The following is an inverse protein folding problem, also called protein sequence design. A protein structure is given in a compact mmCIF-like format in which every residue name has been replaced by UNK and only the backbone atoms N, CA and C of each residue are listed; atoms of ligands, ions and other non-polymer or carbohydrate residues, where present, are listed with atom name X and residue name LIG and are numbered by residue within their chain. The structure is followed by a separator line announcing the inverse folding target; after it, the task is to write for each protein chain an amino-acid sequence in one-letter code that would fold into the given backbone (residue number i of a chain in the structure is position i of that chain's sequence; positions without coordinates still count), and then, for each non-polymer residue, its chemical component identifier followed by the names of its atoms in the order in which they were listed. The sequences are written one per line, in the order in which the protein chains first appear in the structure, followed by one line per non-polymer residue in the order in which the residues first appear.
data_IF_154751762914
#
_entry.id   IF_154751762914
#
_cell.length_a   1.000
_cell.length_b   1.000
_cell.length_c   1.000
_cell.angle_alpha   90.00
_cell.angle_beta   90.00
_cell.angle_gamma   90.00
#
_symmetry.space_group_name_H-M   'P 1'
#
loop_
_entity.id
_entity.type
_entity.pdbx_description
1 polymer ?
#
# COMPACT_ATOMS: atom_id res chain seq x y z
N UNK A 1 -12.84 -44.02 17.69
CA UNK A 1 -12.15 -42.59 17.92
C UNK A 1 -10.68 -42.53 17.14
N UNK A 2 -10.85 -41.50 16.27
CA UNK A 2 -9.81 -41.15 15.08
C UNK A 2 -9.68 -39.43 15.90
N UNK A 3 -8.12 -40.17 16.76
CA UNK A 3 -7.36 -38.50 16.83
C UNK A 3 -6.99 -38.22 15.69
N UNK A 4 -7.50 -36.83 15.34
CA UNK A 4 -6.67 -36.09 14.46
C UNK A 4 -5.84 -35.49 15.05
N UNK A 5 -4.47 -35.52 14.16
CA UNK A 5 -3.01 -34.70 15.09
C UNK A 5 -4.01 -33.29 13.98
N UNK A 6 -4.02 -32.19 14.69
CA UNK A 6 -3.46 -31.01 14.18
C UNK A 6 -2.10 -30.47 14.88
N UNK A 7 -1.22 -30.74 13.20
CA UNK A 7 0.14 -30.24 13.09
C UNK A 7 -0.11 -28.70 13.31
N UNK A 8 -0.18 -27.76 13.80
CA UNK A 8 0.40 -26.11 14.07
C UNK A 8 0.92 -25.52 12.62
N UNK A 9 0.10 -25.25 11.79
CA UNK A 9 0.99 -23.97 10.66
C UNK A 9 1.73 -23.42 11.27
N UNK A 10 3.18 -24.00 11.10
CA UNK A 10 4.29 -22.92 11.18
C UNK A 10 3.99 -21.61 10.06
N UNK A 11 3.74 -20.57 10.34
CA UNK A 11 3.57 -19.23 9.96
C UNK A 11 5.22 -18.89 9.62
N UNK A 12 5.81 -19.07 8.56
CA UNK A 12 7.17 -18.46 8.72
C UNK A 12 7.12 -17.52 8.20
N UNK A 13 7.35 -16.27 9.84
CA UNK A 13 7.34 -14.91 9.21
C UNK A 13 8.47 -14.78 8.61
N UNK A 14 8.23 -14.61 7.26
CA UNK A 14 9.17 -13.56 6.76
C UNK A 14 10.14 -12.70 7.05
N UNK A 15 11.63 -13.05 6.55
CA UNK A 15 12.05 -12.33 7.94
C UNK A 15 12.71 -10.96 6.83
N UNK A 16 12.22 -9.70 7.44
CA UNK A 16 12.09 -8.33 6.93
C UNK A 16 13.30 -8.09 7.75
N UNK A 17 14.16 -7.74 6.67
CA UNK A 17 15.53 -7.12 6.45
C UNK A 17 15.47 -6.70 8.64
N UNK A 18 16.70 -6.87 9.07
CA UNK A 18 16.96 -6.09 10.17
C UNK A 18 17.32 -5.10 10.09
N UNK A 19 16.50 -4.02 10.22
CA UNK A 19 16.58 -2.51 9.88
C UNK A 19 16.96 -1.75 11.11
N UNK A 20 17.61 -2.54 12.22
CA UNK A 20 18.12 -1.84 13.73
C UNK A 20 17.05 -1.35 13.81
N UNK A 21 15.95 -1.19 13.55
CA UNK A 21 14.59 -0.27 14.19
C UNK A 21 13.88 -1.12 15.33
N UNK A 22 14.55 -2.10 15.65
CA UNK A 22 13.59 -3.15 16.80
C UNK A 22 12.96 -2.77 18.07
N UNK A 23 13.88 -1.37 17.97
CA UNK A 23 13.40 -1.33 19.76
C UNK A 23 11.93 -0.05 19.53
N UNK A 24 12.35 0.55 18.38
CA UNK A 24 11.03 1.72 18.13
C UNK A 24 10.09 1.27 17.64
N UNK A 25 10.24 0.50 17.00
CA UNK A 25 8.91 -0.08 16.46
C UNK A 25 8.16 -1.12 17.47
N UNK A 26 8.93 -1.22 18.52
CA UNK A 26 7.98 -2.11 19.93
C UNK A 26 7.67 -3.74 19.58
N UNK A 27 9.18 -4.31 18.42
CA UNK A 27 8.62 -5.93 18.39
C UNK A 27 8.89 -6.80 19.67
N UNK A 28 7.81 -6.19 20.74
CA UNK A 28 7.68 -6.71 22.53
C UNK A 28 5.83 -6.54 22.52
N UNK A 29 6.02 -6.98 23.51
CA UNK A 29 4.58 -6.66 23.72
C UNK A 29 4.05 -5.63 24.10
N UNK A 30 2.72 -5.05 23.25
CA UNK A 30 2.53 -3.51 23.30
C UNK A 30 1.83 -3.10 24.56
N UNK A 31 1.95 -4.42 25.50
CA UNK A 31 1.54 -3.54 27.28
C UNK A 31 3.00 -2.30 27.84
N UNK A 32 4.12 -2.90 27.14
CA UNK A 32 4.86 -2.43 27.98
C UNK A 32 5.28 -0.70 27.73
N UNK A 33 4.31 0.15 27.06
CA UNK A 33 3.66 1.23 27.86
C UNK A 33 5.27 1.98 27.41
N UNK A 34 6.37 1.73 26.61
CA UNK A 34 7.73 2.13 26.68
C UNK A 34 8.63 1.82 25.28
N UNK A 35 9.04 2.84 25.00
CA UNK A 35 9.84 3.01 23.94
C UNK A 35 11.39 3.26 23.93
N UNK A 36 12.28 2.88 23.49
CA UNK A 36 13.84 3.34 23.19
C UNK A 36 14.42 3.63 22.06
N UNK A 37 15.44 4.36 22.12
CA UNK A 37 16.19 3.89 20.61
C UNK A 37 16.69 2.63 20.45
N UNK A 38 17.35 2.65 19.36
CA UNK A 38 17.65 1.22 18.97
C UNK A 38 19.27 0.95 19.99
N UNK A 39 19.49 -0.12 19.87
CA UNK A 39 20.33 -0.88 21.11
C UNK A 39 20.58 -0.03 22.54
N UNK A 40 19.27 0.26 22.85
CA UNK A 40 19.36 1.32 24.42
C UNK A 40 19.67 0.05 25.49
N UNK A 41 20.87 0.25 26.54
CA UNK A 41 21.23 1.38 27.00
C UNK A 41 22.71 1.70 26.07
N UNK A 42 23.12 1.02 24.68
CA UNK A 42 24.23 1.11 24.16
C UNK A 42 23.56 2.18 23.29
N UNK A 43 25.46 2.34 22.54
CA UNK A 43 24.86 3.52 21.56
C UNK A 43 23.96 3.00 20.37
N UNK A 44 23.46 3.96 19.87
CA UNK A 44 22.01 3.77 18.95
C UNK A 44 23.15 3.60 16.94
N UNK A 45 22.58 2.98 16.42
CA UNK A 45 23.47 2.86 15.05
C UNK A 45 23.32 4.71 14.41
N UNK A 46 24.21 4.42 13.58
CA UNK A 46 24.13 5.45 12.37
C UNK A 46 23.14 5.49 11.44
N UNK A 47 22.88 6.26 10.42
CA UNK A 47 21.75 6.17 9.51
C UNK A 47 20.22 5.15 9.52
N UNK A 48 20.44 5.33 10.79
CA UNK A 48 18.50 5.14 11.49
C UNK A 48 17.44 5.80 10.87
N UNK A 49 16.68 5.26 10.22
CA UNK A 49 15.10 5.86 9.84
C UNK A 49 13.39 5.08 10.54
N UNK A 50 13.42 5.28 11.73
CA UNK A 50 12.85 4.19 12.75
C UNK A 50 11.30 4.99 12.42
N UNK A 51 9.95 4.27 12.52
CA UNK A 51 8.72 5.22 12.70
C UNK A 51 8.26 3.57 13.25
N UNK A 52 7.65 4.88 14.38
CA UNK A 52 6.47 4.13 15.30
C UNK A 52 5.12 4.68 15.18
N UNK A 53 4.02 4.36 15.07
CA UNK A 53 2.61 4.81 15.19
C UNK A 53 1.93 3.93 16.73
N UNK A 54 1.26 4.78 17.88
CA UNK A 54 0.76 4.69 19.15
C UNK A 54 -0.61 5.03 18.85
N UNK A 55 -1.22 4.00 18.62
CA UNK A 55 -2.92 3.96 19.29
C UNK A 55 -3.42 4.04 20.82
N UNK A 56 -4.21 5.09 20.93
CA UNK A 56 -4.55 4.96 21.46
C UNK A 56 -6.27 4.40 21.72
N UNK A 57 -6.81 4.38 23.26
CA UNK A 57 -8.24 3.69 23.40
C UNK A 57 -9.03 4.58 22.35
N UNK A 58 -10.38 5.13 22.31
CA UNK A 58 -11.39 6.31 21.61
C UNK A 58 -11.46 6.87 23.22
N UNK A 59 -11.32 8.45 22.81
CA UNK A 59 -11.32 9.27 24.58
C UNK A 59 -10.26 9.38 25.37
N UNK A 60 -9.07 8.84 24.37
CA UNK A 60 -8.06 8.84 25.24
C UNK A 60 -6.62 10.12 24.63
N UNK A 61 -5.70 10.61 25.27
CA UNK A 61 -5.02 11.33 24.53
C UNK A 61 -3.78 10.17 24.98
N UNK A 62 -2.01 10.33 24.23
CA UNK A 62 -1.53 10.22 24.55
C UNK A 62 -0.23 10.70 25.32
N UNK A 63 0.04 10.82 26.06
CA UNK A 63 1.17 11.46 26.77
C UNK A 63 2.66 10.74 27.01
N UNK A 64 3.27 10.91 26.72
CA UNK A 64 4.80 10.40 26.73
C UNK A 64 5.90 11.68 27.67
N UNK A 65 6.55 10.47 28.53
CA UNK A 65 7.47 11.03 29.62
C UNK A 65 8.71 10.50 29.03
N UNK A 66 10.04 11.09 29.29
CA UNK A 66 11.12 10.74 28.99
C UNK A 66 11.84 10.56 30.91
N UNK A 67 12.46 9.69 30.79
CA UNK A 67 13.14 9.67 32.33
C UNK A 67 14.39 9.91 31.65
N UNK A 68 15.37 9.95 32.94
CA UNK A 68 16.94 10.22 33.07
C UNK A 68 18.13 10.13 32.26
N UNK A 69 17.30 9.55 30.73
CA UNK A 69 18.51 9.46 30.11
C UNK A 69 17.62 10.07 28.84
N UNK A 70 18.77 11.08 28.08
CA UNK A 70 18.50 11.40 27.19
C UNK A 70 19.73 11.89 26.48
N UNK A 71 20.07 11.31 25.28
CA UNK A 71 21.56 11.87 24.64
C UNK A 71 20.92 11.30 23.53
N UNK A 72 21.04 12.65 22.25
CA UNK A 72 20.85 12.91 21.24
C UNK A 72 22.20 13.57 20.57
N UNK A 73 22.25 13.23 19.09
CA UNK A 73 23.44 14.66 18.99
C UNK A 73 22.77 15.66 18.97
N UNK A 74 23.64 16.77 19.42
CA UNK A 74 22.95 18.19 19.64
C UNK A 74 23.26 18.65 18.28
N UNK A 75 22.27 20.07 18.41
CA UNK A 75 22.63 20.90 17.40
C UNK A 75 24.00 21.51 17.44
N UNK A 76 24.10 22.03 15.97
CA UNK A 76 25.44 22.65 15.96
C UNK A 76 25.09 24.52 16.04
N UNK A 77 24.08 24.77 16.20
CA UNK A 77 23.03 26.18 16.11
C UNK A 77 23.83 26.77 17.34
N UNK A 78 25.35 27.70 17.10
CA UNK A 78 25.91 28.22 18.36
C UNK A 78 25.00 29.17 17.93
N UNK A 79 23.73 29.38 18.21
CA UNK A 79 23.44 31.15 18.97
C UNK A 79 22.66 31.09 20.37
N UNK A 80 24.09 31.55 21.10
CA UNK A 80 23.42 31.37 22.49
C UNK A 80 22.69 32.13 23.61
N UNK A 81 21.79 32.39 22.43
CA UNK A 81 20.46 33.52 23.02
C UNK A 81 19.20 33.61 22.88
N UNK A 82 19.12 31.94 23.29
CA UNK A 82 17.23 31.87 23.86
C UNK A 82 16.84 31.10 24.76
N UNK A 83 16.96 32.02 25.57
CA UNK A 83 16.18 31.07 27.12
C UNK A 83 14.56 31.21 27.00
N UNK A 84 14.01 31.51 25.76
CA UNK A 84 12.96 31.12 25.24
C UNK A 84 12.63 29.76 25.56
N UNK A 85 11.76 29.28 26.70
CA UNK A 85 11.48 28.23 27.10
C UNK A 85 10.17 27.62 25.72
N UNK A 86 10.66 26.49 24.65
CA UNK A 86 9.66 26.38 23.34
C UNK A 86 10.09 26.39 22.53
N UNK A 87 11.56 26.69 21.95
CA UNK A 87 12.46 26.23 20.30
C UNK A 87 11.79 24.78 20.39
N UNK A 88 11.44 24.28 19.53
CA UNK A 88 11.59 23.38 18.73
C UNK A 88 13.34 23.59 17.90
N UNK A 89 14.39 23.18 18.97
CA UNK A 89 15.57 22.63 18.17
C UNK A 89 15.85 22.00 16.58
N UNK A 90 16.06 22.77 15.69
CA UNK A 90 15.91 22.30 14.53
C UNK A 90 16.52 20.52 14.18
N UNK A 91 17.40 20.06 15.31
CA UNK A 91 17.87 19.34 15.05
C UNK A 91 17.89 18.49 13.62
N UNK A 92 18.83 19.19 12.68
CA UNK A 92 19.01 19.09 11.42
C UNK A 92 19.85 17.22 11.14
N UNK A 93 20.37 16.85 12.49
CA UNK A 93 20.92 15.84 12.34
C UNK A 93 20.76 14.52 12.70
N UNK A 94 20.70 14.00 13.84
CA UNK A 94 19.97 12.95 14.49
C UNK A 94 18.71 13.62 15.43
N UNK A 95 17.59 13.29 15.55
CA UNK A 95 16.51 13.71 16.18
C UNK A 95 15.67 12.57 16.75
N UNK A 96 14.55 13.20 17.53
CA UNK A 96 13.16 12.44 17.50
C UNK A 96 12.43 13.16 17.81
N UNK A 97 11.35 12.99 16.89
CA UNK A 97 10.20 13.81 16.68
C UNK A 97 9.10 12.96 16.88
N UNK A 98 7.68 14.05 17.30
CA UNK A 98 6.84 13.19 17.86
C UNK A 98 5.58 14.46 17.11
N UNK A 99 4.46 13.44 16.37
CA UNK A 99 3.56 14.19 15.80
C UNK A 99 2.72 13.78 16.23
N UNK A 100 1.00 14.74 16.47
CA UNK A 100 -0.48 14.36 16.51
C UNK A 100 -1.46 13.76 15.63
N UNK A 101 -1.13 12.09 15.70
CA UNK A 101 -1.51 11.83 14.31
C UNK A 101 -1.07 10.58 14.30
N UNK A 102 -1.69 9.78 12.79
CA UNK A 102 -1.01 8.50 12.59
C UNK A 102 0.72 8.17 11.58
N UNK A 103 0.21 9.84 10.84
CA UNK A 103 1.49 9.78 9.09
C UNK A 103 2.07 11.25 9.76
N UNK A 104 3.21 10.70 9.16
CA UNK A 104 4.11 11.86 8.43
C UNK A 104 4.40 13.20 8.37
N UNK A 105 3.23 13.37 7.48
CA UNK A 105 2.15 14.72 7.28
C UNK A 105 1.44 14.99 8.58
N UNK A 106 1.59 14.39 9.69
CA UNK A 106 0.30 14.65 10.98
C UNK A 106 1.37 16.12 11.55
N UNK A 107 0.54 17.29 12.46
CA UNK A 107 0.92 18.08 12.90
C UNK A 107 1.91 17.91 14.07
N UNK A 108 3.19 18.57 13.96
CA UNK A 108 4.21 18.12 14.56
C UNK A 108 3.76 18.81 16.14
N UNK A 109 4.20 17.79 17.41
CA UNK A 109 4.08 18.16 18.50
C UNK A 109 5.65 18.88 18.84
N UNK A 110 7.06 18.45 18.24
CA UNK A 110 8.26 18.41 18.89
C UNK A 110 8.82 17.34 17.97
N UNK A 111 10.02 18.12 18.36
CA UNK A 111 11.52 17.68 17.43
C UNK A 111 12.44 17.93 18.88
N UNK A 112 13.58 16.89 19.28
CA UNK A 112 13.76 16.78 20.23
C UNK A 112 15.39 16.43 19.64
N UNK A 113 16.61 17.12 20.25
CA UNK A 113 18.02 16.70 20.24
C UNK A 113 18.62 17.06 21.30
N UNK A 114 20.01 16.64 21.51
CA UNK A 114 20.84 17.29 22.33
C UNK A 114 20.57 16.30 23.98
N UNK A 115 21.19 16.78 25.27
CA UNK A 115 21.97 16.11 26.21
C UNK A 115 20.75 16.05 27.24
N UNK A 116 19.85 16.89 27.05
CA UNK A 116 18.65 17.28 28.44
C UNK A 116 17.49 16.76 28.27
N UNK A 117 17.06 15.89 28.88
CA UNK A 117 15.59 15.70 28.70
C UNK A 117 14.79 16.74 28.41
N UNK A 118 13.68 16.63 27.60
CA UNK A 118 12.55 17.68 27.00
C UNK A 118 11.52 17.94 28.17
N UNK A 119 12.11 19.20 27.83
CA UNK A 119 11.02 20.01 29.31
C UNK A 119 9.43 20.50 28.90
N UNK A 120 8.89 20.19 27.37
CA UNK A 120 7.58 20.75 27.05
C UNK A 120 7.17 18.72 27.12
N UNK A 121 5.43 19.21 27.76
CA UNK A 121 4.97 18.20 27.58
C UNK A 121 4.87 17.81 26.46
N UNK A 122 4.90 16.32 25.73
CA UNK A 122 4.67 15.85 24.48
C UNK A 122 3.10 15.09 24.74
N UNK A 123 1.86 15.74 24.20
CA UNK A 123 0.79 14.93 24.35
C UNK A 123 0.18 15.14 22.87
N UNK A 124 -0.11 13.70 22.63
CA UNK A 124 -1.47 13.49 21.39
C UNK A 124 -2.58 13.45 21.69
N UNK A 125 -3.75 14.50 21.46
CA UNK A 125 -5.08 14.41 21.18
C UNK A 125 -5.61 14.03 20.36
N UNK A 126 -5.36 13.66 19.17
CA UNK A 126 -5.77 12.80 18.00
C UNK A 126 -6.05 11.72 18.37
N UNK A 127 -5.62 11.07 19.51
CA UNK A 127 -5.52 9.13 19.99
C UNK A 127 -4.16 8.54 19.41
N UNK A 128 -3.62 9.62 18.36
CA UNK A 128 -2.96 8.62 17.70
C UNK A 128 -1.24 9.46 17.91
N UNK A 129 -0.39 9.00 18.07
CA UNK A 129 1.37 9.54 18.25
C UNK A 129 2.22 8.51 16.92
N UNK A 130 2.44 9.53 16.15
CA UNK A 130 3.25 9.07 15.35
C UNK A 130 4.96 9.79 15.85
N UNK A 131 5.83 8.79 15.81
CA UNK A 131 7.17 8.46 16.40
C UNK A 131 8.32 8.36 15.62
N UNK A 132 9.09 9.22 15.43
CA UNK A 132 10.22 9.24 14.15
C UNK A 132 11.70 9.39 15.16
N UNK A 133 12.45 8.21 14.82
CA UNK A 133 13.67 8.54 15.09
C UNK A 133 14.52 8.45 13.99
N UNK A 134 15.63 9.44 14.15
CA UNK A 134 16.43 9.47 12.77
C UNK A 134 17.69 9.79 13.18
N UNK A 135 18.88 9.05 12.77
CA UNK A 135 20.16 9.42 12.74
C UNK A 135 20.85 9.63 11.63
N UNK A 136 21.69 10.51 11.48
CA UNK A 136 23.01 10.87 10.54
C UNK A 136 24.57 9.62 10.33
N UNK A 137 25.21 9.94 9.57
CA UNK A 137 26.11 9.39 9.96
C UNK A 137 27.19 9.36 10.52
N UNK A 138 27.27 10.11 11.74
CA UNK A 138 27.79 10.64 12.99
C UNK A 138 27.34 10.76 13.69
N UNK A 139 28.40 10.20 15.27
CA UNK A 139 28.38 10.98 16.14
C UNK A 139 26.92 10.11 17.20
N UNK A 140 26.92 9.23 17.20
CA UNK A 140 26.21 8.33 17.89
C UNK A 140 26.13 8.44 19.46
N UNK A 141 24.87 8.57 20.55
CA UNK A 141 24.89 8.61 21.91
C UNK A 141 24.47 7.34 22.27
N UNK A 142 24.21 7.55 23.19
CA UNK A 142 23.27 6.14 24.54
C UNK A 142 21.95 6.68 24.10
N UNK A 143 21.21 7.62 23.31
CA UNK A 143 19.93 7.68 23.01
C UNK A 143 19.00 8.10 23.99
N UNK A 144 18.01 6.94 24.23
CA UNK A 144 16.46 7.64 25.08
C UNK A 144 15.71 6.23 25.69
N UNK A 145 15.29 6.49 26.19
CA UNK A 145 14.56 5.48 27.45
C UNK A 145 12.99 6.71 27.59
N UNK A 146 11.88 6.58 27.38
CA UNK A 146 10.62 7.02 27.31
C UNK A 146 9.55 6.01 27.67
N UNK A 147 8.42 6.24 28.37
CA UNK A 147 7.11 5.28 28.35
C UNK A 147 6.19 6.42 28.14
N UNK A 148 4.84 5.95 27.92
CA UNK A 148 3.77 6.47 27.46
C UNK A 148 2.33 6.41 27.91
N UNK A 149 1.83 7.58 28.71
CA UNK A 149 0.51 6.37 29.30
C UNK A 149 -0.72 7.19 28.89
N UNK A 150 -1.72 6.64 28.25
CA UNK A 150 -3.27 6.57 27.88
C UNK A 150 -4.23 7.37 29.22
N UNK A 151 -4.18 8.97 29.05
CA UNK A 151 -5.03 9.74 30.03
C UNK A 151 -6.58 9.79 29.26
N UNK A 152 -7.31 10.12 30.06
CA UNK A 152 -8.84 10.39 29.44
C UNK A 152 -8.83 11.95 28.93
N UNK A 153 -9.18 12.00 27.42
CA UNK A 153 -8.95 13.02 26.95
C UNK A 153 -10.15 14.37 27.56
N UNK A 154 -9.67 15.37 28.32
CA UNK A 154 -10.21 16.53 28.94
C UNK A 154 -10.68 17.10 27.49
N UNK A 155 -10.80 17.05 26.51
CA UNK A 155 -11.37 17.68 25.27
C UNK A 155 -12.56 17.44 25.44
N UNK A 156 -13.53 18.10 26.23
CA UNK A 156 -14.91 18.10 25.79
C UNK A 156 -15.32 18.08 24.62
N UNK A 157 -14.56 18.21 23.15
CA UNK A 157 -14.22 17.96 21.84
C UNK A 157 -14.36 16.62 21.59
N UNK A 158 -15.10 15.74 22.35
CA UNK A 158 -15.62 14.62 21.16
C UNK A 158 -16.03 15.89 19.87
N UNK A 159 -15.51 15.27 18.84
CA UNK A 159 -15.57 16.21 17.57
C UNK A 159 -16.46 17.68 17.79
N UNK A 160 -16.45 18.78 16.98
CA UNK A 160 -17.85 19.41 16.83
C UNK A 160 -18.53 18.51 16.31
N UNK A 161 -18.49 17.73 15.68
CA UNK A 161 -19.63 16.16 15.25
C UNK A 161 -19.50 15.68 16.36
N UNK A 162 -20.24 15.64 17.49
CA UNK A 162 -20.95 14.47 18.63
C UNK A 162 -21.54 13.49 17.62
N UNK A 163 -20.86 13.04 16.41
CA UNK A 163 -21.23 11.90 15.92
C UNK A 163 -20.30 11.36 14.92
N UNK A 164 -20.10 9.66 15.50
CA UNK A 164 -20.25 8.29 14.18
C UNK A 164 -19.72 9.11 13.14
N UNK A 165 -18.74 9.57 12.62
CA UNK A 165 -17.93 9.74 11.62
C UNK A 165 -16.66 9.24 11.27
N UNK A 166 -17.02 8.15 10.45
CA UNK A 166 -15.82 7.21 10.57
C UNK A 166 -14.73 7.95 9.79
N UNK A 167 -13.67 8.00 10.40
CA UNK A 167 -12.10 8.25 9.74
C UNK A 167 -12.17 8.06 8.67
N UNK A 168 -11.81 8.96 7.64
CA UNK A 168 -12.08 8.71 5.95
C UNK A 168 -10.64 8.28 5.63
N UNK A 169 -10.30 6.81 6.26
CA UNK A 169 -9.19 6.65 6.03
C UNK A 169 -9.71 4.84 5.07
N UNK A 170 -8.93 4.63 4.24
CA UNK A 170 -9.21 3.69 3.19
C UNK A 170 -7.87 3.01 3.10
N UNK A 171 -7.87 1.30 3.47
CA UNK A 171 -6.63 0.75 3.67
C UNK A 171 -6.97 -0.55 2.34
N UNK A 172 -5.63 -0.35 1.75
CA UNK A 172 -5.30 -1.55 0.96
C UNK A 172 -4.44 -2.21 1.33
N UNK A 173 -4.60 -3.32 1.82
CA UNK A 173 -3.49 -4.42 2.18
C UNK A 173 -3.16 -5.64 1.37
N UNK A 174 -1.85 -5.84 0.79
CA UNK A 174 -1.56 -6.82 0.01
C UNK A 174 -2.19 -7.00 -1.30
N UNK A 175 -2.59 -6.25 -1.69
CA UNK A 175 -3.32 -6.12 -3.12
C UNK A 175 -2.33 -5.94 -4.10
N UNK A 176 -1.89 -6.26 -5.52
CA UNK A 176 -0.97 -5.85 -6.19
C UNK A 176 -1.68 -4.70 -7.14
N UNK A 177 -2.80 -4.87 -7.12
CA UNK A 177 -2.69 -3.17 -8.04
C UNK A 177 -4.83 -2.72 -7.28
N UNK A 178 -5.03 -1.65 -7.80
CA UNK A 178 -6.26 -1.33 -7.49
C UNK A 178 -7.11 0.32 -7.60
N UNK A 179 -8.05 0.91 -8.19
CA UNK A 179 -8.62 1.63 -8.40
C UNK A 179 -9.15 2.91 -7.06
N UNK A 180 -8.60 3.64 -7.10
CA UNK A 180 -8.91 5.07 -5.84
C UNK A 180 -9.48 6.20 -6.68
N UNK A 181 -10.74 6.47 -6.80
CA UNK A 181 -12.03 6.58 -6.73
C UNK A 181 -12.91 8.16 -5.50
N UNK A 182 -12.13 9.57 -6.08
CA UNK A 182 -13.33 10.32 -5.34
C UNK A 182 -14.46 10.63 -5.28
N UNK A 183 -14.81 10.14 -6.03
CA UNK A 183 -16.31 9.76 -6.16
C UNK A 183 -16.97 9.00 -4.84
N UNK A 184 -16.58 7.66 -4.98
CA UNK A 184 -16.73 6.88 -3.66
C UNK A 184 -17.12 7.67 -2.23
N UNK A 185 -16.34 8.73 -1.76
CA UNK A 185 -16.12 9.02 -0.61
C UNK A 185 -17.01 9.87 -0.43
N UNK A 186 -18.42 10.32 -1.00
CA UNK A 186 -19.70 10.49 -0.78
C UNK A 186 -20.24 9.61 -0.25
N UNK A 187 -20.12 8.27 -0.65
CA UNK A 187 -21.23 7.66 0.13
C UNK A 187 -21.27 7.15 1.60
N UNK A 188 -20.04 6.97 2.37
CA UNK A 188 -20.12 7.53 3.66
C UNK A 188 -20.13 9.03 4.53
N UNK A 189 -20.48 10.25 3.94
CA UNK A 189 -21.04 11.28 4.56
C UNK A 189 -22.48 11.32 4.59
N UNK A 190 -22.80 11.66 5.58
CA UNK A 190 -24.19 12.57 5.86
C UNK A 190 -24.95 13.70 4.81
N UNK A 191 -26.44 12.82 4.63
CA UNK A 191 -26.60 13.88 4.04
C UNK A 191 -26.67 15.97 4.05
N UNK A 192 -26.37 16.89 3.27
CA UNK A 192 -26.04 18.16 3.82
C UNK A 192 -24.76 17.96 4.72
N UNK A 193 -24.05 16.82 4.71
CA UNK A 193 -22.61 17.56 5.18
C UNK A 193 -21.60 18.90 4.58
N UNK A 194 -21.55 19.65 5.82
CA UNK A 194 -20.65 20.98 5.42
C UNK A 194 -19.37 20.80 6.31
N UNK A 195 -18.34 20.62 5.71
CA UNK A 195 -17.12 20.34 6.35
C UNK A 195 -16.45 20.04 5.70
N UNK A 196 -14.76 20.22 6.11
CA UNK A 196 -13.72 19.91 5.19
C UNK A 196 -13.51 18.09 5.31
N UNK A 197 -13.24 17.55 4.09
CA UNK A 197 -12.91 16.05 3.47
C UNK A 197 -11.59 15.92 3.39
N UNK A 198 -10.94 15.37 5.00
CA UNK A 198 -9.80 15.12 4.63
C UNK A 198 -9.48 12.81 4.90
N UNK A 199 -9.23 12.49 3.56
CA UNK A 199 -9.05 11.67 3.25
C UNK A 199 -7.60 10.84 3.11
N UNK A 200 -7.06 9.73 3.60
CA UNK A 200 -5.83 9.14 3.36
C UNK A 200 -6.23 7.88 2.74
N UNK A 201 -5.63 7.16 1.95
CA UNK A 201 -5.57 5.70 1.38
C UNK A 201 -3.97 5.64 1.74
N UNK A 202 -4.04 4.48 2.91
CA UNK A 202 -2.44 3.40 2.99
C UNK A 202 -2.68 2.71 1.85
N UNK A 203 -1.92 2.31 1.19
CA UNK A 203 -1.42 1.68 -0.20
C UNK A 203 -0.27 0.65 0.21
N UNK A 204 -0.55 -0.80 0.62
CA UNK A 204 0.28 -1.55 1.33
C UNK A 204 0.36 -2.63 0.07
N UNK A 205 1.77 -3.12 -0.52
CA UNK A 205 1.94 -4.07 -1.43
C UNK A 205 3.19 -4.78 -0.70
N UNK A 206 3.32 -6.21 -1.12
CA UNK A 206 4.13 -7.26 -0.95
C UNK A 206 5.93 -6.27 -0.64
N UNK A 207 6.51 -6.98 0.64
CA UNK A 207 7.79 -5.86 0.38
C UNK A 207 8.44 -6.41 -0.68
N UNK A 208 8.25 -7.00 -1.87
CA UNK A 208 9.31 -7.60 -2.96
C UNK A 208 8.95 -6.48 -3.59
N UNK A 209 7.77 -5.85 -3.69
CA UNK A 209 7.77 -5.16 -4.80
C UNK A 209 7.35 -3.24 -4.27
N UNK A 210 7.57 -2.24 -5.68
CA UNK A 210 7.27 -1.00 -5.14
C UNK A 210 5.81 -0.64 -6.08
N UNK A 211 5.53 0.55 -5.81
CA UNK A 211 4.32 1.59 -6.09
C UNK A 211 3.89 1.88 -6.68
N UNK A 212 3.55 2.15 -8.09
CA UNK A 212 3.25 3.12 -8.97
C UNK A 212 1.99 3.79 -8.95
N UNK A 213 1.51 4.98 -9.09
CA UNK A 213 -0.06 5.32 -9.54
C UNK A 213 -0.10 6.47 -10.37
N UNK A 214 -0.99 5.67 -11.39
CA UNK A 214 -1.35 6.06 -12.48
C UNK A 214 -2.66 6.66 -12.08
N UNK A 215 -2.77 7.90 -13.21
CA UNK A 215 -4.53 8.61 -13.31
C UNK A 215 -4.42 8.68 -14.79
N UNK A 216 -6.10 8.31 -14.64
CA UNK A 216 -6.84 8.19 -15.33
C UNK A 216 -7.40 9.52 -16.00
N UNK A 217 -8.42 10.27 -14.45
CA UNK A 217 -8.53 11.14 -14.73
C UNK A 217 -8.60 12.35 -13.46
N UNK A 218 -8.05 13.24 -13.73
CA UNK A 218 -7.41 14.77 -12.46
C UNK A 218 -8.25 15.91 -12.82
N UNK A 219 -8.93 15.67 -11.74
CA UNK A 219 -9.96 17.12 -11.61
C UNK A 219 -10.02 17.79 -10.27
N UNK A 220 -9.23 18.15 -9.95
CA UNK A 220 -9.59 19.12 -8.55
C UNK A 220 -10.39 20.53 -8.63
N UNK A 221 -11.34 20.61 -7.52
CA UNK A 221 -11.84 21.81 -7.64
C UNK A 221 -11.43 22.74 -6.99
N UNK A 222 -11.70 24.36 -7.99
CA UNK A 222 -10.90 25.76 -7.14
C UNK A 222 -10.87 26.05 -5.99
N UNK A 223 -10.14 26.66 -5.35
CA UNK A 223 -9.10 26.86 -6.31
C UNK A 223 -7.91 26.70 -6.31
N UNK A 224 -7.22 26.61 -7.41
CA UNK A 224 -5.76 25.72 -8.08
C UNK A 224 -4.86 26.40 -7.26
N UNK A 225 -4.94 26.48 -6.10
CA UNK A 225 -3.65 27.16 -5.33
C UNK A 225 -3.72 25.43 -4.31
N UNK A 226 -2.48 25.00 -4.22
CA UNK A 226 -2.09 23.89 -3.81
C UNK A 226 -2.41 24.13 -2.36
N UNK A 227 -2.80 25.20 -1.91
CA UNK A 227 -2.75 25.40 -0.27
C UNK A 227 -3.88 25.22 0.08
N UNK A 228 -5.11 25.29 -0.45
CA UNK A 228 -6.51 24.87 -0.06
C UNK A 228 -7.32 23.88 -0.02
N UNK A 229 -7.26 23.32 -1.61
CA UNK A 229 -7.42 21.84 -1.95
C UNK A 229 -6.40 21.04 -2.83
N UNK A 230 -6.13 19.77 -1.99
CA UNK A 230 -4.57 19.52 -2.72
C UNK A 230 -5.01 17.51 -3.17
N UNK A 231 -4.22 16.94 -3.81
CA UNK A 231 -3.90 15.40 -3.55
C UNK A 231 -2.28 15.39 -3.64
N UNK A 232 -1.99 14.79 -2.45
CA UNK A 232 -0.61 14.40 -2.00
C UNK A 232 -0.47 13.08 -1.73
N UNK A 233 0.72 12.67 -2.43
CA UNK A 233 1.15 11.02 -2.46
C UNK A 233 2.57 11.19 -1.67
N UNK A 234 2.67 10.22 -0.81
CA UNK A 234 3.95 10.34 0.34
C UNK A 234 4.47 8.78 -0.13
N UNK A 235 5.62 8.44 0.07
CA UNK A 235 6.09 7.16 -0.50
C UNK A 235 6.89 7.05 1.02
N UNK A 236 6.78 5.74 1.17
CA UNK A 236 6.96 5.45 2.38
C UNK A 236 6.33 5.42 3.88
N UNK A 237 6.71 4.82 4.75
CA UNK A 237 6.48 5.18 6.14
C UNK A 237 7.20 6.52 6.89
N UNK A 238 8.34 6.64 6.44
CA UNK A 238 8.93 8.22 7.16
C UNK A 238 8.77 8.99 6.43
N UNK A 239 7.96 9.31 5.20
CA UNK A 239 7.84 10.76 4.30
C UNK A 239 6.97 11.57 5.37
N UNK A 240 7.56 12.54 5.40
CA UNK A 240 6.80 13.75 6.11
C UNK A 240 6.41 14.88 4.99
N UNK A 241 7.08 14.71 3.78
CA UNK A 241 6.71 15.16 2.79
C UNK A 241 6.86 14.84 1.32
N UNK A 242 5.27 15.06 0.44
CA UNK A 242 4.65 14.50 -0.09
C UNK A 242 5.81 14.66 -1.38
N UNK A 243 5.70 13.16 -2.01
CA UNK A 243 6.61 13.08 -3.04
C UNK A 243 6.19 13.67 -4.44
N UNK A 244 4.69 14.14 -4.69
CA UNK A 244 4.00 14.93 -5.63
C UNK A 244 3.00 15.56 -4.74
N UNK A 245 2.45 16.80 -5.00
CA UNK A 245 1.24 17.64 -4.69
C UNK A 245 0.64 17.66 -5.67
N UNK A 246 -0.53 17.52 -5.82
CA UNK A 246 -1.09 18.15 -7.38
C UNK A 246 -2.71 19.00 -6.49
N UNK A 247 -2.92 20.06 -7.56
CA UNK A 247 -4.31 20.51 -7.34
C UNK A 247 -4.39 21.35 -9.11
N UNK A 248 -5.52 21.70 -9.55
CA UNK A 248 -6.34 21.91 -11.09
C UNK A 248 -6.50 20.53 -11.54
N UNK A 249 -6.08 20.47 -12.93
CA UNK A 249 -7.01 19.81 -14.06
C UNK A 249 -5.90 18.70 -14.68
N UNK A 250 -4.47 18.65 -14.08
CA UNK A 250 -4.00 17.07 -14.57
C UNK A 250 -2.82 16.78 -13.34
N UNK A 251 -2.70 15.22 -13.01
CA UNK A 251 -1.93 15.07 -12.32
C UNK A 251 -0.67 13.66 -13.57
N UNK A 252 0.61 13.86 -13.21
CA UNK A 252 1.71 13.21 -13.62
C UNK A 252 1.64 11.91 -13.08
N UNK A 253 2.43 10.64 -13.44
CA UNK A 253 2.14 9.53 -12.71
C UNK A 253 2.88 9.24 -11.46
N UNK A 254 3.10 8.95 -10.56
CA UNK A 254 3.91 8.94 -9.37
C UNK A 254 4.39 7.52 -8.88
N UNK A 255 5.92 7.39 -8.92
CA UNK A 255 6.77 6.00 -8.98
C UNK A 255 7.41 5.98 -7.31
N UNK A 256 6.79 5.14 -7.04
CA UNK A 256 7.60 5.08 -5.16
C UNK A 256 8.58 4.21 -5.28
N UNK A 257 9.96 4.25 -4.36
CA UNK A 257 10.92 2.70 -4.69
C UNK A 257 10.31 2.00 -3.50
N UNK A 258 8.90 2.14 -2.51
CA UNK A 258 8.98 1.65 -1.36
C UNK A 258 7.42 1.00 -1.45
N UNK A 259 6.74 -0.01 -0.94
CA UNK A 259 6.27 -1.11 -0.48
C UNK A 259 4.94 -0.85 -0.21
N UNK A 260 4.93 0.53 0.76
CA UNK A 260 3.99 1.42 0.76
C UNK A 260 3.77 2.97 0.51
N UNK A 261 2.76 3.16 0.30
CA UNK A 261 2.24 4.33 -0.27
C UNK A 261 0.99 4.98 0.37
N UNK A 262 1.16 6.45 0.84
CA UNK A 262 -0.01 7.12 1.09
C UNK A 262 -0.44 7.81 0.11
N UNK A 263 -1.85 8.17 0.40
CA UNK A 263 -2.25 9.24 -0.56
C UNK A 263 -3.20 9.98 0.51
N UNK A 264 -2.85 11.05 0.30
CA UNK A 264 -4.09 12.36 1.42
C UNK A 264 -4.70 13.52 0.04
N UNK A 265 -5.99 13.44 0.03
CA UNK A 265 -6.75 14.24 -0.15
C UNK A 265 -7.51 14.87 0.68
N UNK A 266 -7.27 16.01 0.55
CA UNK A 266 -8.00 17.40 1.15
C UNK A 266 -8.99 18.54 0.53
N UNK A 267 -10.54 18.41 0.80
CA UNK A 267 -11.30 19.13 0.25
C UNK A 267 -11.88 19.98 1.14
N UNK A 268 -11.66 21.54 1.16
CA UNK A 268 -11.86 22.45 2.41
C UNK A 268 -14.11 22.20 2.85
N UNK A 269 -14.36 21.97 1.23
CA UNK A 269 -15.71 21.85 2.01
C UNK A 269 -16.04 20.88 0.65
N UNK A 270 -16.92 19.66 1.43
CA UNK A 270 -17.13 18.45 1.06
C UNK A 270 -18.44 18.39 -0.32
N UNK A 271 -18.86 19.34 -0.36
CA UNK A 271 -19.87 19.27 -1.17
C UNK A 271 -19.42 19.51 -2.35
N UNK A 272 -17.79 20.31 -2.49
CA UNK A 272 -17.77 20.27 -3.75
C UNK A 272 -17.12 19.34 -4.76
N UNK A 273 -17.39 17.76 -3.55
CA UNK A 273 -16.68 16.78 -4.33
C UNK A 273 -17.45 16.11 -5.27
N UNK A 274 -18.63 16.58 -6.25
CA UNK A 274 -19.39 16.24 -7.24
C UNK A 274 -18.84 17.20 -8.03
N UNK A 275 -18.04 18.23 -8.34
CA UNK A 275 -17.33 19.05 -9.13
C UNK A 275 -15.51 18.79 -8.79
N UNK A 276 -15.73 17.59 -8.50
CA UNK A 276 -13.92 16.98 -8.06
C UNK A 276 -14.00 15.48 -8.95
N UNK A 277 -13.07 15.23 -10.28
CA UNK A 277 -13.13 13.86 -10.72
C UNK A 277 -11.62 13.11 -10.44
N UNK A 278 -11.72 12.52 -9.95
CA UNK A 278 -10.13 11.93 -9.55
C UNK A 278 -10.25 10.30 -9.59
N UNK A 279 -9.54 9.79 -10.42
CA UNK A 279 -9.35 8.22 -10.88
C UNK A 279 -8.43 8.03 -11.19
N UNK A 280 -7.71 7.10 -10.19
CA UNK A 280 -6.03 6.63 -10.23
C UNK A 280 -6.10 5.19 -10.15
N UNK A 281 -5.08 4.92 -10.85
CA UNK A 281 -4.79 3.35 -10.65
C UNK A 281 -3.20 2.79 -10.05
N UNK A 282 -3.41 2.47 -9.07
CA UNK A 282 -2.23 2.02 -8.23
C UNK A 282 -1.73 0.27 -8.81
N UNK A 283 -0.67 0.44 -8.96
CA UNK A 283 -0.11 -1.03 -9.70
C UNK A 283 1.53 -1.20 -8.69
N UNK A 284 1.57 -2.46 -8.37
CA UNK A 284 2.58 -2.97 -7.79
C UNK A 284 3.66 -3.48 -9.21
N UNK A 285 5.11 -3.36 -8.71
CA UNK A 285 6.46 -3.24 -9.93
C UNK A 285 7.40 -3.94 -9.28
N UNK A 286 7.76 -4.51 -10.10
CA UNK A 286 9.64 -4.77 -9.23
C UNK A 286 10.85 -3.72 -10.30
N UNK A 287 11.75 -2.96 -10.71
CA UNK A 287 12.77 -2.88 -11.05
C UNK A 287 13.41 -4.50 -11.26
N UNK A 288 13.63 -4.90 -12.52
CA UNK A 288 14.32 -5.82 -12.87
C UNK A 288 15.08 -5.43 -14.18
N UNK A 289 16.35 -6.11 -14.72
CA UNK A 289 16.54 -5.86 -16.08
C UNK A 289 16.24 -7.19 -16.81
N UNK A 290 15.46 -8.41 -16.38
CA UNK A 290 15.16 -9.37 -16.57
C UNK A 290 13.90 -9.93 -15.98
N UNK A 291 12.65 -9.95 -16.07
CA UNK A 291 11.37 -9.89 -15.72
C UNK A 291 11.17 -11.16 -15.92
N UNK A 292 11.61 -12.13 -16.75
CA UNK A 292 11.38 -13.82 -17.36
C UNK A 292 12.00 -14.45 -15.83
N UNK A 293 12.90 -13.82 -15.43
CA UNK A 293 13.56 -14.89 -14.33
C UNK A 293 13.14 -14.83 -13.41
N UNK A 294 11.96 -14.11 -12.94
CA UNK A 294 11.16 -14.34 -11.79
C UNK A 294 9.66 -14.74 -12.48
N UNK A 295 9.40 -15.12 -13.42
CA UNK A 295 8.02 -15.32 -13.97
C UNK A 295 7.18 -13.75 -13.85
N UNK A 296 8.00 -12.60 -14.17
CA UNK A 296 6.91 -11.68 -13.96
C UNK A 296 6.58 -10.99 -15.31
N UNK A 297 5.95 -10.18 -15.76
CA UNK A 297 5.47 -9.38 -17.22
C UNK A 297 6.33 -8.07 -17.42
N UNK A 298 7.17 -7.90 -18.40
CA UNK A 298 7.65 -6.45 -18.66
C UNK A 298 7.29 -5.92 -19.61
N UNK A 299 7.26 -4.51 -18.85
CA UNK A 299 6.40 -3.46 -19.44
C UNK A 299 6.71 -2.58 -20.71
N UNK A 300 8.40 -3.39 -21.20
CA UNK A 300 8.85 -2.67 -22.19
C UNK A 300 10.19 -1.80 -21.71
N UNK A 301 10.26 -1.79 -20.80
CA UNK A 301 11.68 -1.19 -19.86
C UNK A 301 11.87 -2.47 -18.39
N UNK A 302 13.05 -1.87 -17.62
CA UNK A 302 13.54 -2.39 -16.39
C UNK A 302 12.08 -2.65 -15.59
N UNK A 303 10.93 -2.34 -15.64
CA UNK A 303 9.75 -2.29 -14.77
C UNK A 303 9.03 -3.59 -15.16
N UNK A 304 9.03 -4.17 -14.21
CA UNK A 304 7.98 -5.50 -14.36
C UNK A 304 6.97 -5.68 -13.53
N UNK A 305 5.54 -6.09 -13.80
CA UNK A 305 4.76 -6.19 -13.10
C UNK A 305 4.20 -7.95 -12.50
N UNK A 306 3.73 -7.97 -11.72
CA UNK A 306 3.32 -9.47 -11.61
C UNK A 306 2.03 -10.10 -12.38
N UNK A 307 2.65 -11.43 -12.69
CA UNK A 307 2.04 -11.85 -14.17
C UNK A 307 0.41 -12.16 -13.95
N UNK A 308 0.11 -11.74 -12.95
CA UNK A 308 -1.40 -12.10 -12.36
C UNK A 308 -2.05 -10.53 -12.97
N UNK A 309 -0.89 -9.38 -13.10
CA UNK A 309 -1.63 -8.31 -13.91
C UNK A 309 -1.40 -8.25 -14.71
N UNK A 310 -0.99 -9.05 -15.40
CA UNK A 310 -1.18 -9.04 -17.22
C UNK A 310 -2.62 -9.36 -17.61
N UNK A 311 -2.68 -9.06 -18.68
CA UNK A 311 -4.39 -9.23 -19.24
C UNK A 311 -5.65 -9.17 -18.07
N UNK A 312 -5.40 -8.15 -17.29
CA UNK A 312 -6.45 -8.09 -16.62
C UNK A 312 -7.30 -7.35 -16.34
N UNK A 313 -7.48 -6.55 -17.91
CA UNK A 313 -8.08 -5.64 -17.98
C UNK A 313 -7.43 -4.03 -17.55
N UNK A 314 -6.83 -3.75 -16.67
CA UNK A 314 -6.45 -2.76 -16.27
C UNK A 314 -4.98 -2.47 -16.73
N UNK A 315 -4.49 -1.00 -16.90
CA UNK A 315 -3.57 -0.40 -17.72
C UNK A 315 -2.08 -0.49 -16.21
N UNK A 316 -1.63 -1.43 -15.47
CA UNK A 316 -0.75 -1.75 -15.02
C UNK A 316 0.85 -0.94 -15.60
N UNK A 317 0.89 -1.42 -16.94
CA UNK A 317 2.10 -0.71 -17.56
C UNK A 317 1.71 0.72 -18.34
N UNK A 318 3.05 1.17 -18.10
CA UNK A 318 3.01 2.52 -19.12
C UNK A 318 2.18 2.17 -20.22
N UNK A 319 1.58 2.86 -20.87
CA UNK A 319 0.94 2.88 -21.86
C UNK A 319 -0.35 1.65 -22.34
N UNK A 320 -0.18 1.09 -21.53
CA UNK A 320 -0.97 -0.35 -21.05
C UNK A 320 -0.61 -1.46 -22.03
N UNK A 321 0.34 -1.44 -22.36
CA UNK A 321 1.13 -2.94 -23.07
C UNK A 321 1.13 -3.82 -22.26
N UNK A 322 0.61 -4.02 -21.21
CA UNK A 322 0.19 -5.67 -20.51
C UNK A 322 -1.51 -6.59 -21.13
N UNK A 323 -1.73 -5.06 -21.89
CA UNK A 323 -3.57 -5.41 -21.71
C UNK A 323 -3.06 -5.66 -23.85
N UNK A 324 -2.21 -5.70 -24.19
CA UNK A 324 -2.31 -5.25 -26.02
C UNK A 324 -2.24 -6.89 -26.58
N UNK A 325 -1.82 -7.82 -25.60
CA UNK A 325 -0.57 -9.31 -26.20
C UNK A 325 -1.45 -9.99 -25.97
N UNK A 326 -3.37 -9.64 -25.03
CA UNK A 326 -3.91 -10.60 -24.45
C UNK A 326 -3.96 -11.77 -25.19
N UNK A 327 -4.52 -11.71 -26.36
CA UNK A 327 -5.26 -12.55 -27.01
C UNK A 327 -4.52 -13.08 -28.79
N UNK A 328 -3.31 -13.70 -27.86
CA UNK A 328 -2.64 -14.28 -29.00
C UNK A 328 -3.26 -15.99 -29.04
N UNK A 329 -3.71 -16.44 -28.04
CA UNK A 329 -4.35 -17.69 -27.72
C UNK A 329 -5.84 -17.98 -28.02
N UNK A 330 -6.12 -16.69 -28.55
CA UNK A 330 -8.40 -17.04 -28.64
C UNK A 330 -7.89 -16.65 -30.25
N UNK A 331 -7.25 -15.99 -30.68
CA UNK A 331 -7.15 -15.06 -32.25
C UNK A 331 -6.64 -16.28 -33.47
N UNK A 332 -5.39 -17.24 -32.53
CA UNK A 332 -5.08 -18.06 -33.21
C UNK A 332 -6.10 -20.02 -33.80
N UNK A 333 -7.03 -20.05 -32.63
CA UNK A 333 -8.09 -20.75 -32.87
C UNK A 333 -8.91 -20.45 -33.88
N UNK A 334 -9.42 -18.89 -33.51
CA UNK A 334 -10.15 -17.91 -34.44
C UNK A 334 -10.16 -18.20 -35.55
N UNK A 335 -8.74 -17.23 -36.08
CA UNK A 335 -8.07 -17.16 -37.11
C UNK A 335 -8.33 -18.49 -38.33
N UNK A 336 -7.49 -20.08 -37.49
CA UNK A 336 -7.68 -21.13 -38.33
C UNK A 336 -9.29 -21.53 -38.76
N UNK A 337 -10.30 -21.32 -37.57
CA UNK A 337 -11.68 -21.75 -37.98
C UNK A 337 -12.37 -20.45 -38.99
N UNK A 338 -12.34 -19.53 -38.95
CA UNK A 338 -12.24 -18.35 -40.28
C UNK A 338 -11.14 -17.91 -41.20
N UNK A 339 -10.28 -18.99 -41.34
CA UNK A 339 -9.79 -17.97 -42.66
C UNK A 339 -10.61 -18.27 -43.70
N UNK A 340 -9.95 -18.08 -44.82
CA UNK A 340 -11.34 -17.70 -46.42
C UNK A 340 -10.83 -19.34 -46.58
N UNK A 341 -10.27 -20.39 -46.16
CA UNK A 341 -10.26 -21.91 -46.97
C UNK A 341 -11.16 -22.76 -45.90
N UNK A 342 -11.68 -22.56 -44.98
CA UNK A 342 -12.61 -22.95 -43.95
C UNK A 342 -13.85 -23.72 -44.68
N UNK A 343 -14.60 -22.93 -45.10
CA UNK A 343 -15.63 -23.74 -45.89
C UNK A 343 -15.63 -24.56 -46.96
N UNK A 344 -13.70 -24.32 -47.70
CA UNK A 344 -13.53 -25.44 -48.51
C UNK A 344 -13.49 -26.58 -47.93
N UNK A 345 -12.40 -26.25 -46.97
CA UNK A 345 -11.91 -27.67 -46.08
C UNK A 345 -13.17 -28.36 -45.63
N UNK A 346 -14.38 -27.72 -45.02
CA UNK A 346 -15.32 -28.48 -44.65
C UNK A 346 -15.96 -29.18 -45.37
N UNK A 347 -16.13 -28.63 -46.97
CA UNK A 347 -16.62 -29.29 -48.05
C UNK A 347 -15.88 -30.64 -48.24
N UNK A 348 -14.52 -30.62 -48.28
CA UNK A 348 -13.57 -31.87 -48.89
C UNK A 348 -13.87 -33.04 -47.39
N UNK A 349 -14.20 -32.73 -46.11
CA UNK A 349 -14.27 -33.35 -45.46
C UNK A 349 -15.48 -34.19 -45.38
N UNK A 350 -16.56 -33.74 -45.52
CA UNK A 350 -18.14 -33.76 -45.76
C UNK A 350 -17.93 -34.33 -47.14
N UNK A 351 -17.40 -34.13 -47.73
CA UNK A 351 -17.22 -35.52 -49.65
C UNK A 351 -16.49 -36.40 -49.00
N UNK A 352 -15.81 -36.22 -48.52
CA UNK A 352 -14.90 -37.92 -47.55
C UNK A 352 -15.52 -38.75 -46.89
N UNK A 353 -16.27 -38.08 -45.99
CA UNK A 353 -17.20 -38.94 -45.13
C UNK A 353 -17.95 -39.42 -45.80
N UNK A 354 -18.66 -38.91 -46.83
CA UNK A 354 -20.12 -39.28 -47.76
C UNK A 354 -19.26 -40.51 -48.55
N UNK A 355 -18.21 -40.46 -49.15
CA UNK A 355 -17.29 -41.29 -50.36
C UNK A 355 -17.20 -42.85 -48.77
N UNK A 356 -16.38 -42.16 -47.89
CA UNK A 356 -16.33 -43.15 -46.59
C UNK A 356 -17.36 -43.84 -46.57
N UNK A 357 -18.59 -43.35 -46.54
CA UNK A 357 -19.56 -43.87 -45.82
C UNK A 357 -20.61 -44.86 -46.72
N UNK A 358 -20.36 -44.64 -47.88
CA UNK A 358 -20.67 -45.02 -49.60
C UNK A 358 -19.87 -46.55 -49.53
N UNK A 359 -18.71 -46.04 -49.35
CA UNK A 359 -17.60 -47.20 -49.32
C UNK A 359 -17.31 -48.39 -48.76
N UNK A 360 -17.97 -47.98 -47.45
CA UNK A 360 -18.55 -48.49 -45.70
C UNK A 360 -19.75 -49.24 -46.50
N UNK A 361 -20.71 -48.77 -46.86
CA UNK A 361 -22.09 -49.51 -46.89
C UNK A 361 -21.89 -50.25 -48.49
N UNK A 362 -20.99 -50.06 -49.33
CA UNK A 362 -21.00 -50.90 -50.67
C UNK A 362 -19.80 -52.23 -49.98
N UNK A 363 -18.85 -52.15 -49.33
CA UNK A 363 -18.13 -53.30 -48.78
C UNK A 363 -18.45 -53.96 -47.75
N UNK A 364 -19.45 -53.22 -46.68
CA UNK A 364 -20.38 -54.19 -46.05
C UNK A 364 -20.44 -55.47 -46.30
N UNK A 365 -19.55 -56.87 -45.95
CA UNK A 365 -19.88 -57.97 -46.22
C UNK A 365 -21.41 -58.61 -45.42
N UNK A 366 -22.34 -58.85 -46.08
CA UNK A 366 -23.88 -59.15 -45.71
C UNK A 366 -23.74 -60.38 -45.03
N UNK A 367 -22.85 -61.47 -44.94
CA UNK A 367 -22.30 -62.39 -44.09
C UNK A 367 -21.93 -62.85 -43.06
N UNK A 368 -22.62 -62.06 -41.91
CA UNK A 368 -22.00 -62.73 -40.58
C UNK A 368 -22.91 -62.85 -39.39
N UNK A 369 -24.45 -63.53 -39.74
CA UNK A 369 -24.85 -64.30 -38.46
C UNK A 369 -25.78 -65.57 -38.93
N UNK A 370 -25.32 -66.55 -39.35
CA UNK A 370 -25.79 -68.26 -39.46
C UNK A 370 -25.26 -68.64 -38.43
N UNK A 371 -25.69 -68.77 -37.08
CA UNK A 371 -25.95 -69.85 -36.43
C UNK A 371 -25.13 -70.93 -35.92
N UNK A 372 -24.20 -71.58 -35.53
CA UNK A 372 -23.80 -72.91 -34.79
C UNK A 372 -24.48 -73.00 -33.54
N UNK A 373 -25.53 -74.55 -34.05
CA UNK A 373 -25.79 -75.03 -32.59
C UNK A 373 -24.79 -76.53 -32.34
N UNK A 374 -24.40 -76.81 -31.03
CA UNK A 374 -23.59 -77.34 -30.99
C UNK A 374 -24.62 -79.05 -31.14
N UNK A 375 -24.22 -80.02 -31.05
CA UNK A 375 -24.45 -81.37 -31.89
C UNK A 375 -24.64 -82.07 -30.60
N UNK A 376 -25.68 -83.02 -29.87
CA UNK A 376 -24.77 -84.24 -29.12
C UNK A 376 -24.43 -85.36 -29.82
N UNK A 377 -23.62 -86.07 -28.93
CA UNK A 377 -23.01 -87.80 -29.04
C UNK A 377 -22.07 -87.94 -27.91
N UNK A 378 -22.17 -89.07 -27.48
CA UNK A 378 -22.83 -90.68 -27.09
C UNK A 378 -22.13 -90.43 -25.63
#
# INVERSE_FOLDING_TARGET
MLILCILPLIVDSAYSADDGCGSIRGEGVPSLHSFTSPNYPNHYSSNLDCVRVIQARPGFDILVNFHHHFQIETSYDIEKNVEEKGVTSNCPNDFIEFRDGRYGFSPVIGRFCGMDTPKMEIRARSGFLWIRFRSDDLLEYTGFYATYEMVRSTDRRLNPHGSFYKDCEIQYRHALDGVIETKTLTSGLPHNYTGPLDCVWLIEVPSEYSIVLYFDEFSLYFPNHCGHNFFEVFSGTTSDQPARRYCGMTAAPVFSAHHIMYIRFYLDDANRISNTSISALYSSYAKLKNCSSKQMFSCGDDNCVPQSLACNGRKNCPYGNDELACHVAQDFLFRMVFNSYSPLVFLTIIVFLVVCGLYIWHYWPRDACRRRKPMQTT
#
